data_IF_778471072507
#
_entry.id   IF_778471072507
#
_cell.length_a   1.000
_cell.length_b   1.000
_cell.length_c   1.000
_cell.angle_alpha   90.00
_cell.angle_beta   90.00
_cell.angle_gamma   90.00
#
_symmetry.space_group_name_H-M   'P 1'
#
loop_
_entity.id
_entity.type
_entity.pdbx_description
1 polymer ?
#
# COMPACT_ATOMS: atom_id res chain seq x y z
N UNK A 1 -6.60 3.86 22.74
CA UNK A 1 -6.90 4.53 22.14
C UNK A 1 -5.82 4.96 21.03
N UNK A 2 -6.44 5.01 20.40
CA UNK A 2 -6.12 6.08 19.78
C UNK A 2 -6.56 5.97 18.76
N UNK A 3 -7.10 6.26 18.66
CA UNK A 3 -7.95 6.28 18.15
C UNK A 3 -7.76 7.41 17.50
N UNK A 4 -7.30 8.80 17.62
CA UNK A 4 -7.19 9.59 16.91
C UNK A 4 -6.07 9.99 16.21
N UNK A 5 -6.09 9.64 15.33
CA UNK A 5 -5.11 9.66 14.40
C UNK A 5 -5.15 11.18 13.41
N UNK A 6 -4.49 12.22 13.31
CA UNK A 6 -4.81 13.06 12.33
C UNK A 6 -3.74 12.68 10.86
N UNK A 7 -4.48 13.17 10.38
CA UNK A 7 -4.01 13.11 9.16
C UNK A 7 -2.37 12.72 9.20
N UNK A 8 -1.57 13.61 9.54
CA UNK A 8 -0.20 13.83 9.79
C UNK A 8 0.38 12.61 10.15
N UNK A 9 -0.48 11.63 11.42
CA UNK A 9 0.46 11.02 11.86
C UNK A 9 0.02 9.37 11.06
N UNK A 10 -1.55 9.72 10.27
CA UNK A 10 -1.33 8.10 8.83
C UNK A 10 0.07 8.35 7.99
N UNK A 11 0.08 9.48 7.65
CA UNK A 11 1.16 9.13 6.35
C UNK A 11 2.66 9.14 7.21
N UNK A 12 3.15 9.59 8.19
CA UNK A 12 4.23 8.95 9.10
C UNK A 12 3.89 7.09 8.73
N UNK A 13 2.98 6.72 9.78
CA UNK A 13 2.60 5.34 9.93
C UNK A 13 3.24 4.52 8.83
N UNK A 14 2.75 4.92 7.32
CA UNK A 14 2.75 4.36 6.42
C UNK A 14 4.81 3.95 6.25
N UNK A 15 5.32 5.53 6.46
CA UNK A 15 6.46 5.53 6.12
C UNK A 15 7.77 4.59 7.23
N UNK A 16 6.50 4.72 8.20
CA UNK A 16 7.85 3.74 9.66
C UNK A 16 7.34 2.14 9.37
N UNK A 17 6.88 2.01 8.29
CA UNK A 17 6.91 0.48 8.21
C UNK A 17 8.41 -0.20 7.94
N UNK A 18 8.81 -1.12 8.53
CA UNK A 18 10.27 -1.87 7.93
C UNK A 18 9.89 -2.70 6.99
N UNK A 19 9.96 -1.97 6.28
CA UNK A 19 9.60 -3.05 4.79
C UNK A 19 11.06 -4.17 4.29
N UNK A 20 12.45 -3.58 4.97
CA UNK A 20 13.02 -4.45 4.72
C UNK A 20 13.14 -6.21 5.84
N UNK A 21 12.08 -5.90 6.86
CA UNK A 21 12.52 -7.31 7.80
C UNK A 21 10.95 -8.14 7.05
N UNK A 22 10.10 -7.21 6.58
CA UNK A 22 8.96 -7.77 6.09
C UNK A 22 9.22 -8.74 4.91
N UNK A 23 9.95 -8.06 4.20
CA UNK A 23 10.83 -8.35 2.78
C UNK A 23 11.56 -9.78 3.65
N UNK A 24 12.64 -9.79 4.23
CA UNK A 24 13.19 -10.68 4.87
C UNK A 24 12.13 -11.89 5.41
N UNK A 25 11.22 -11.78 6.06
CA UNK A 25 9.90 -12.47 6.13
C UNK A 25 9.41 -13.14 4.91
N UNK A 26 9.43 -12.70 4.29
CA UNK A 26 8.86 -13.21 2.35
C UNK A 26 7.84 -12.97 1.72
N UNK A 27 7.56 -11.28 2.52
CA UNK A 27 6.44 -10.78 1.71
C UNK A 27 6.89 -10.12 0.45
N UNK A 28 6.14 -9.95 -0.84
CA UNK A 28 6.91 -9.62 -1.85
C UNK A 28 5.83 -8.57 -2.48
N UNK A 29 4.82 -8.42 -2.21
CA UNK A 29 3.96 -7.52 -3.09
C UNK A 29 3.21 -6.37 -1.67
N UNK A 30 3.35 -5.55 -2.58
CA UNK A 30 2.52 -3.91 -1.55
C UNK A 30 1.44 -3.26 -2.63
N UNK A 31 0.42 -3.31 -1.72
CA UNK A 31 -0.81 -1.90 -2.78
C UNK A 31 -0.67 -1.34 -1.06
N UNK A 32 -0.86 -0.04 -2.16
CA UNK A 32 -0.77 1.25 -1.39
C UNK A 32 -2.23 1.87 -1.72
N UNK A 33 -3.07 2.22 -0.66
CA UNK A 33 -3.63 4.30 -1.00
C UNK A 33 -2.53 5.05 -1.05
N UNK A 34 -3.52 6.02 -2.01
CA UNK A 34 -2.67 7.24 -2.00
C UNK A 34 -3.22 8.50 -1.02
N UNK A 35 -4.07 9.35 -1.33
CA UNK A 35 -4.63 10.36 -0.18
C UNK A 35 -4.84 9.69 0.98
N UNK A 36 -4.03 10.65 1.57
CA UNK A 36 -3.75 10.35 3.48
C UNK A 36 -3.39 9.02 3.83
N UNK A 37 -2.54 8.35 2.99
CA UNK A 37 -1.59 7.70 3.35
C UNK A 37 -0.33 7.72 2.35
N UNK A 38 0.49 8.05 1.82
CA UNK A 38 1.33 8.38 0.88
C UNK A 38 1.57 10.03 0.50
N UNK A 39 0.54 10.62 0.64
CA UNK A 39 0.60 12.21 0.63
C UNK A 39 -0.57 12.68 0.97
N UNK A 40 -0.52 13.83 0.99
CA UNK A 40 -1.90 14.72 1.80
C UNK A 40 -2.94 14.62 0.36
N UNK A 41 -4.22 14.50 1.01
CA UNK A 41 -5.38 14.50 -0.14
C UNK A 41 -4.75 15.48 -1.80
N UNK A 42 -4.77 14.99 -2.24
CA UNK A 42 -4.76 15.53 -3.94
C UNK A 42 -3.24 15.72 -4.29
N UNK A 43 -2.23 15.38 -3.37
CA UNK A 43 -1.12 15.63 -3.49
C UNK A 43 -0.58 15.11 -4.53
N UNK A 44 0.18 15.55 -5.18
CA UNK A 44 1.30 14.69 -5.94
C UNK A 44 2.46 14.05 -5.07
N UNK A 45 3.43 13.39 -5.99
CA UNK A 45 3.99 12.44 -5.00
C UNK A 45 4.89 13.22 -4.64
N UNK A 46 5.88 13.08 -3.59
CA UNK A 46 6.63 14.27 -2.98
C UNK A 46 7.77 13.09 -2.97
N UNK A 47 9.67 13.69 -2.47
CA UNK A 47 10.47 13.21 -2.37
C UNK A 47 10.39 11.88 -1.53
N UNK A 48 9.21 12.18 -0.47
CA UNK A 48 9.94 10.91 0.20
C UNK A 48 8.92 9.39 -0.21
N UNK A 49 7.57 10.11 -0.45
CA UNK A 49 7.48 8.93 -1.91
C UNK A 49 8.10 8.38 -2.75
N UNK A 50 8.50 8.59 -3.36
CA UNK A 50 9.40 8.18 -4.22
C UNK A 50 10.79 7.51 -3.80
N UNK A 51 11.39 8.10 -2.30
CA UNK A 51 12.43 7.45 -2.26
C UNK A 51 11.88 6.00 -1.74
N UNK A 52 11.07 5.88 -0.69
CA UNK A 52 9.58 4.57 -0.38
C UNK A 52 9.90 3.67 -1.78
N UNK A 53 8.90 4.23 -2.66
CA UNK A 53 9.25 3.21 -4.06
C UNK A 53 10.77 3.08 -4.90
N UNK A 54 11.77 3.52 -4.79
CA UNK A 54 12.81 3.03 -4.75
C UNK A 54 13.64 2.28 -4.06
N UNK A 55 13.18 2.58 -3.00
CA UNK A 55 13.75 1.58 -2.14
C UNK A 55 13.01 -0.35 -2.14
N UNK A 56 11.58 -0.02 -2.30
CA UNK A 56 10.83 -0.80 -2.14
C UNK A 56 11.49 -1.69 -3.78
N UNK A 57 11.48 -0.96 -4.85
CA UNK A 57 11.91 -1.53 -6.12
C UNK A 57 13.23 -2.61 -5.95
N UNK A 58 13.91 -1.56 -5.19
CA UNK A 58 15.44 -2.14 -5.08
C UNK A 58 15.52 -3.70 -4.10
N UNK A 59 14.51 -3.87 -3.15
CA UNK A 59 14.57 -4.70 -2.55
C UNK A 59 13.76 -5.81 -2.78
N UNK A 60 13.16 -5.49 -3.81
CA UNK A 60 12.21 -6.61 -5.12
C UNK A 60 10.95 -6.98 -4.82
N UNK A 61 10.19 -5.69 -4.25
CA UNK A 61 8.61 -5.57 -4.06
C UNK A 61 8.02 -5.32 -5.40
N UNK A 62 6.84 -6.42 -5.50
CA UNK A 62 6.05 -5.34 -6.62
C UNK A 62 5.35 -4.86 -5.84
N UNK A 63 4.97 -3.52 -6.31
CA UNK A 63 4.06 -2.30 -5.93
C UNK A 63 2.90 -1.99 -6.57
N UNK A 64 1.88 -1.39 -6.35
CA UNK A 64 0.38 -0.85 -7.27
C UNK A 64 -0.12 0.02 -6.11
N UNK A 65 -0.76 1.05 -6.57
CA UNK A 65 -1.50 2.05 -6.30
C UNK A 65 -2.74 1.35 -6.48
N UNK A 66 -3.96 1.60 -5.61
CA UNK A 66 -5.36 0.97 -5.68
C UNK A 66 -6.32 2.28 -4.75
N UNK A 67 -6.66 2.93 -6.04
CA UNK A 67 -7.57 4.09 -5.31
C UNK A 67 -9.20 4.22 -6.02
N UNK A 68 -9.57 4.95 -4.66
CA UNK A 68 -10.76 5.30 -5.32
C UNK A 68 -10.98 6.46 -5.77
N UNK A 69 -9.69 7.13 -6.42
CA UNK A 69 -10.06 8.30 -7.33
C UNK A 69 -10.18 7.79 -9.09
N UNK A 70 -10.43 8.98 -9.73
CA UNK A 70 -10.19 8.83 -11.01
C UNK A 70 -9.03 8.63 -11.41
N UNK A 71 -8.79 8.15 -12.77
CA UNK A 71 -7.20 8.18 -13.22
C UNK A 71 -6.59 9.10 -13.49
N UNK A 72 -7.25 10.75 -13.82
CA UNK A 72 -6.49 12.03 -13.62
C UNK A 72 -5.55 11.85 -12.30
N UNK A 73 -5.88 11.86 -11.46
CA UNK A 73 -5.90 11.94 -10.19
C UNK A 73 -4.38 10.43 -9.75
N UNK A 74 -4.74 9.59 -10.39
CA UNK A 74 -3.60 8.29 -9.93
C UNK A 74 -2.93 8.67 -10.80
N UNK A 75 -3.15 8.57 -12.50
CA UNK A 75 -1.63 9.29 -12.60
C UNK A 75 -0.33 10.33 -12.30
N UNK A 76 -1.34 11.50 -11.93
CA UNK A 76 -0.73 12.56 -11.86
C UNK A 76 0.28 12.09 -10.27
N UNK A 77 -0.24 10.99 -9.72
CA UNK A 77 0.75 10.45 -8.48
C UNK A 77 1.70 9.93 -9.29
N UNK A 78 1.36 8.97 -9.94
CA UNK A 78 2.12 7.67 -10.74
C UNK A 78 3.14 8.03 -11.69
N UNK A 79 3.32 9.26 -12.04
CA UNK A 79 4.05 10.02 -12.84
C UNK A 79 5.29 10.30 -12.61
N UNK A 80 5.69 10.06 -11.13
CA UNK A 80 6.70 9.93 -10.17
C UNK A 80 7.42 8.58 -9.78
N UNK A 81 6.21 7.96 -9.83
CA UNK A 81 6.76 6.64 -9.03
C UNK A 81 6.57 5.43 -9.93
N UNK A 82 5.50 5.42 -11.28
CA UNK A 82 5.53 4.33 -12.40
C UNK A 82 5.70 2.84 -11.89
N UNK A 83 4.24 2.87 -11.16
CA UNK A 83 4.13 1.41 -10.95
C UNK A 83 2.79 1.20 -11.55
N UNK A 84 2.20 -0.16 -11.32
CA UNK A 84 1.16 -0.18 -11.43
C UNK A 84 -0.04 0.43 -10.73
N UNK A 85 -0.99 0.61 -11.04
CA UNK A 85 -2.50 1.25 -10.69
C UNK A 85 -3.91 0.98 -11.57
N UNK A 86 -4.71 0.54 -9.89
CA UNK A 86 -5.80 0.35 -10.50
C UNK A 86 -6.93 1.35 -9.65
N UNK A 87 -7.47 2.16 -10.52
CA UNK A 87 -8.50 3.85 -10.56
C UNK A 87 -9.73 2.89 -10.21
N UNK A 88 -10.53 3.95 -9.38
CA UNK A 88 -12.33 3.79 -9.18
C UNK A 88 -12.09 2.34 -8.87
N UNK A 89 -11.32 2.03 -7.96
CA UNK A 89 -11.45 0.66 -7.01
C UNK A 89 -12.67 0.26 -6.64
N UNK A 90 -13.69 1.03 -6.14
CA UNK A 90 -14.61 0.59 -5.10
C UNK A 90 -14.09 0.16 -4.49
N UNK A 91 -13.26 0.48 -3.58
CA UNK A 91 -12.83 0.27 -2.11
C UNK A 91 -14.18 0.18 -1.08
N UNK A 92 -14.28 -0.13 -0.15
CA UNK A 92 -13.28 -1.57 -0.14
C UNK A 92 -13.76 -3.32 -0.58
N UNK A 93 -14.04 -2.92 -2.02
CA UNK A 93 -14.60 -4.06 -2.59
C UNK A 93 -13.51 -5.49 -2.65
N UNK A 94 -13.44 -6.49 -1.87
CA UNK A 94 -13.02 -7.28 -1.56
C UNK A 94 -12.00 -7.78 -3.17
N UNK A 95 -13.13 -8.05 -4.85
CA UNK A 95 -12.89 -8.30 -5.86
C UNK A 95 -11.36 -7.35 -6.39
N UNK A 96 -11.89 -6.41 -6.19
CA UNK A 96 -10.25 -4.94 -6.46
C UNK A 96 -9.22 -5.68 -5.95
N UNK A 97 -8.99 -6.23 -4.74
CA UNK A 97 -7.80 -6.40 -3.42
C UNK A 97 -7.14 -7.60 -4.65
N UNK A 98 -7.69 -8.76 -5.02
CA UNK A 98 -8.10 -10.03 -5.49
C UNK A 98 -7.45 -9.48 -6.68
N UNK A 99 -7.85 -8.50 -7.60
CA UNK A 99 -7.34 -8.00 -8.87
C UNK A 99 -5.91 -7.79 -9.16
N UNK A 100 -5.32 -6.65 -8.13
CA UNK A 100 -4.54 -6.18 -7.55
C UNK A 100 -3.38 -7.35 -7.42
N UNK A 101 -3.67 -8.33 -6.07
CA UNK A 101 -2.84 -8.97 -6.09
C UNK A 101 -2.38 -9.79 -7.30
N UNK A 102 -3.35 -10.51 -8.20
CA UNK A 102 -2.79 -10.79 -9.35
C UNK A 102 -1.98 -10.29 -10.04
N UNK A 103 -2.27 -9.23 -10.44
CA UNK A 103 -1.56 -8.32 -11.26
C UNK A 103 0.22 -8.54 -10.57
N UNK A 104 -0.15 -8.59 -9.85
CA UNK A 104 1.42 -8.61 -8.54
C UNK A 104 2.17 -9.48 -8.71
N UNK A 105 1.62 -11.17 -8.89
CA UNK A 105 1.65 -12.36 -9.18
C UNK A 105 2.41 -12.61 -7.62
N UNK A 106 0.91 -11.60 -6.70
CA UNK A 106 1.45 -12.24 -5.06
C UNK A 106 -0.22 -12.65 -4.25
N UNK A 107 -0.43 -13.37 -3.18
CA UNK A 107 -1.57 -13.38 -2.75
C UNK A 107 -1.71 -13.31 -1.29
N UNK A 108 -2.55 -13.19 -0.77
CA UNK A 108 -3.19 -12.83 1.17
C UNK A 108 -1.68 -13.58 1.81
N UNK A 109 -0.97 -14.05 1.37
CA UNK A 109 0.02 -14.60 2.21
C UNK A 109 1.22 -14.13 2.38
N UNK A 110 1.21 -13.53 1.22
CA UNK A 110 2.70 -12.48 0.86
C UNK A 110 2.56 -11.18 0.13
N UNK A 111 1.26 -10.52 0.51
CA UNK A 111 0.93 -9.24 0.49
C UNK A 111 0.40 -8.39 1.51
N UNK A 112 1.31 -7.11 1.81
CA UNK A 112 1.07 -6.11 2.36
C UNK A 112 0.39 -4.72 1.83
N UNK A 113 -0.87 -4.47 3.03
CA UNK A 113 -1.91 -4.06 2.42
C UNK A 113 -2.12 -2.75 3.04
N UNK A 114 -1.22 -1.22 2.18
CA UNK A 114 -1.01 -0.20 3.38
C UNK A 114 -2.16 0.87 2.95
N UNK A 115 -3.28 1.12 3.95
CA UNK A 115 -4.34 2.01 3.62
C UNK A 115 -4.57 2.07 5.09
N UNK A 116 -5.06 3.83 5.21
CA UNK A 116 -5.12 4.53 6.55
C UNK A 116 -6.18 3.81 7.44
N UNK A 117 -7.64 3.15 6.63
CA UNK A 117 -8.40 2.31 7.27
C UNK A 117 -7.61 1.11 7.95
N UNK A 118 -6.92 0.21 6.58
CA UNK A 118 -6.66 -0.85 7.22
C UNK A 118 -5.32 -1.14 7.78
N UNK A 119 -4.41 -0.41 8.03
CA UNK A 119 -2.99 -0.19 8.67
C UNK A 119 -2.79 -1.07 10.01
N UNK A 120 -3.98 -1.15 10.83
CA UNK A 120 -4.09 -2.63 11.69
C UNK A 120 -4.10 -3.31 10.87
N UNK A 121 -5.23 -3.73 10.19
CA UNK A 121 -5.82 -5.06 9.17
C UNK A 121 -4.84 -5.54 8.87
N UNK A 122 -3.78 -4.78 8.02
CA UNK A 122 -2.91 -5.48 6.98
C UNK A 122 -1.92 -6.07 7.15
N UNK A 123 -1.71 -5.94 8.61
CA UNK A 123 -0.90 -6.72 9.85
C UNK A 123 -0.98 -8.10 9.96
N UNK A 124 -2.47 -8.30 10.58
CA UNK A 124 -3.35 -9.54 10.62
C UNK A 124 -3.07 -10.06 9.12
N UNK A 125 -3.80 -9.70 7.90
CA UNK A 125 -4.05 -10.62 6.57
C UNK A 125 -2.55 -11.11 6.45
N UNK A 126 -1.20 -10.15 6.76
CA UNK A 126 -0.06 -10.46 5.71
C UNK A 126 0.60 -11.85 6.71
N UNK A 127 -0.37 -12.02 7.73
CA UNK A 127 0.50 -13.66 8.73
C UNK A 127 0.08 -14.38 7.88
N UNK A 128 1.45 -15.77 7.67
CA UNK A 128 0.87 -16.46 6.86
C UNK A 128 -0.32 -17.60 7.72
N UNK A 129 -0.86 -17.85 6.44
CA UNK A 129 -1.96 -18.83 6.97
C UNK A 129 -1.77 -19.46 8.04
N UNK A 130 -0.57 -20.39 7.92
CA UNK A 130 -0.40 -21.41 8.24
C UNK A 130 -0.25 -20.89 10.38
N UNK A 131 0.34 -19.33 10.30
CA UNK A 131 0.31 -19.11 11.81
C UNK A 131 -0.93 -18.42 12.46
N UNK A 132 -2.19 -18.55 11.27
CA UNK A 132 -3.11 -17.57 12.00
C UNK A 132 -3.80 -18.45 12.79
N UNK A 133 -4.65 -17.48 13.45
CA UNK A 133 -5.19 -18.88 14.58
C UNK A 133 -6.62 -18.13 14.93
N UNK A 134 -7.00 -17.43 13.98
CA UNK A 134 -8.27 -16.78 14.19
C UNK A 134 -9.44 -17.18 13.18
#
# INVERSE_FOLDING_TARGET
>A
MMEKFYPDEYLDSTYEIDFDELYAQGYRGVIFDIDNTLVRHGAPADERACALFAHLKELGFACMLLSNNKEPRVKMFNDAVNVSYIYKAGKPNPANYKKAMEKLGTDTGNTILSEIRFLRMYMVQSVPVSARSW
#
